data_IF_994128951634
#
_entry.id   IF_994128951634
#
_cell.length_a   1.000
_cell.length_b   1.000
_cell.length_c   1.000
_cell.angle_alpha   90.00
_cell.angle_beta   90.00
_cell.angle_gamma   90.00
#
_symmetry.space_group_name_H-M   'P 1'
#
loop_
_entity.id
_entity.type
_entity.pdbx_description
1 polymer ?
#
# COMPACT_ATOMS: atom_id res chain seq x y z
N UNK A 1 -47.82 0.64 20.42
CA UNK A 1 -46.83 0.81 18.67
C UNK A 1 -47.78 -0.55 17.87
N UNK A 2 -48.33 0.36 16.45
CA UNK A 2 -48.75 -0.43 15.75
C UNK A 2 -48.10 -1.36 14.89
N UNK A 3 -48.36 -2.35 14.35
CA UNK A 3 -47.48 -3.03 13.41
C UNK A 3 -46.77 -2.14 11.84
N UNK A 4 -47.24 -1.30 11.85
CA UNK A 4 -46.87 -0.57 10.69
C UNK A 4 -45.53 -0.03 11.42
N UNK A 5 -45.65 1.00 12.66
CA UNK A 5 -44.34 1.43 13.31
C UNK A 5 -42.97 0.23 13.49
N UNK A 6 -43.19 -0.46 13.68
CA UNK A 6 -42.33 -1.81 13.81
C UNK A 6 -41.44 -1.90 12.46
N UNK A 7 -42.12 -2.10 11.44
CA UNK A 7 -41.58 -2.70 10.38
C UNK A 7 -41.11 -1.27 9.61
N UNK A 8 -40.89 -0.04 9.59
CA UNK A 8 -40.77 0.97 10.00
C UNK A 8 -39.43 1.08 10.48
N UNK A 9 -39.13 1.08 11.52
CA UNK A 9 -38.32 0.81 12.88
C UNK A 9 -37.11 -0.67 12.15
N UNK A 10 -37.44 -1.64 12.05
CA UNK A 10 -36.78 -2.52 11.68
C UNK A 10 -35.60 -1.50 10.26
N UNK A 11 -36.49 -1.63 9.14
CA UNK A 11 -35.92 -1.10 8.18
C UNK A 11 -34.77 0.11 8.48
N UNK A 12 -35.31 1.08 9.35
CA UNK A 12 -34.17 2.06 9.82
C UNK A 12 -32.57 2.11 10.14
N UNK A 13 -33.17 1.05 11.32
CA UNK A 13 -32.51 0.63 12.06
C UNK A 13 -31.26 -1.07 11.04
N UNK A 14 -32.12 -1.49 10.31
CA UNK A 14 -31.19 -2.51 10.17
C UNK A 14 -30.88 -2.64 8.44
N UNK A 15 -31.81 -2.04 7.91
CA UNK A 15 -31.37 -1.91 6.51
C UNK A 15 -32.19 -3.07 5.71
N UNK A 16 -33.19 -3.91 6.21
CA UNK A 16 -34.03 -4.58 6.38
C UNK A 16 -35.56 -4.46 5.51
N UNK A 17 -36.11 -4.80 4.86
CA UNK A 17 -37.41 -4.81 4.63
C UNK A 17 -38.07 -5.73 4.56
N UNK A 18 -39.66 -5.91 4.82
CA UNK A 18 -40.93 -6.23 4.81
C UNK A 18 -40.60 -7.34 6.20
N UNK A 19 -39.65 -6.63 7.28
CA UNK A 19 -40.03 -7.84 8.79
C UNK A 19 -40.63 -6.87 10.04
N UNK A 20 -40.39 -7.36 10.84
CA UNK A 20 -41.62 -6.84 11.92
C UNK A 20 -40.41 -7.32 13.56
N UNK A 21 -40.03 -6.68 14.66
CA UNK A 21 -39.52 -7.25 15.61
C UNK A 21 -40.50 -7.63 16.48
N UNK A 22 -39.69 -9.04 16.78
CA UNK A 22 -40.30 -9.93 17.71
C UNK A 22 -40.00 -9.82 19.36
N UNK A 23 -38.69 -9.68 19.46
CA UNK A 23 -37.86 -9.36 20.72
C UNK A 23 -36.38 -9.35 20.62
N UNK A 24 -35.77 -9.19 21.60
CA UNK A 24 -34.35 -9.06 21.80
C UNK A 24 -33.60 -10.13 22.84
N UNK A 25 -32.61 -10.62 22.67
CA UNK A 25 -32.16 -11.53 23.67
C UNK A 25 -30.74 -11.62 23.85
N UNK A 26 -29.94 -11.69 24.78
CA UNK A 26 -28.63 -12.05 25.06
C UNK A 26 -28.16 -13.07 25.16
N UNK A 27 -27.23 -13.85 24.31
CA UNK A 27 -26.90 -15.20 24.74
C UNK A 27 -25.46 -15.45 24.81
N UNK A 28 -24.73 -16.61 25.50
CA UNK A 28 -23.68 -16.77 25.41
C UNK A 28 -23.27 -18.11 24.14
N UNK A 29 -21.86 -17.51 22.81
CA UNK A 29 -22.03 -18.51 22.21
C UNK A 29 -20.38 -18.28 21.73
N UNK A 30 -20.19 -19.72 22.07
CA UNK A 30 -18.98 -20.02 22.06
C UNK A 30 -17.63 -19.05 23.08
N UNK A 31 -18.45 -19.10 23.82
CA UNK A 31 -18.01 -18.42 25.33
C UNK A 31 -17.93 -16.16 25.11
N UNK A 32 -18.69 -16.50 24.07
CA UNK A 32 -18.81 -14.79 23.79
C UNK A 32 -20.10 -14.42 24.24
N UNK A 33 -20.77 -13.40 24.36
CA UNK A 33 -21.63 -12.40 24.50
C UNK A 33 -22.26 -11.64 23.34
N UNK A 34 -23.83 -12.83 22.57
CA UNK A 34 -24.06 -12.43 21.21
C UNK A 34 -25.38 -12.00 21.50
N UNK A 35 -26.29 -10.57 21.09
CA UNK A 35 -27.08 -9.93 20.92
C UNK A 35 -27.88 -10.83 19.67
N UNK A 36 -29.23 -11.42 20.02
CA UNK A 36 -29.83 -11.98 19.36
C UNK A 36 -31.64 -11.09 18.74
N UNK A 37 -31.73 -10.90 17.92
CA UNK A 37 -32.72 -9.60 17.48
C UNK A 37 -33.69 -10.64 16.55
N UNK A 38 -35.21 -10.91 16.94
CA UNK A 38 -35.98 -12.04 16.33
C UNK A 38 -36.53 -11.26 15.32
N UNK A 39 -36.92 -11.48 14.23
CA UNK A 39 -37.55 -10.58 13.62
C UNK A 39 -38.68 -11.61 12.76
N UNK A 40 -39.56 -11.56 12.85
CA UNK A 40 -40.86 -11.85 12.06
C UNK A 40 -41.03 -11.37 9.98
N UNK A 41 -40.75 -12.04 9.25
CA UNK A 41 -41.06 -11.74 7.62
C UNK A 41 -42.62 -11.78 8.01
N UNK A 42 -42.81 -10.17 7.25
CA UNK A 42 -44.13 -9.74 6.85
C UNK A 42 -44.50 -9.50 5.49
N UNK A 43 -43.36 -9.34 4.59
CA UNK A 43 -43.87 -9.46 3.36
C UNK A 43 -44.50 -10.28 2.62
N UNK A 44 -45.02 -9.95 1.29
CA UNK A 44 -45.82 -11.19 0.39
C UNK A 44 -45.38 -12.59 0.59
N UNK A 45 -46.52 -13.44 0.15
CA UNK A 45 -46.07 -15.04 0.19
C UNK A 45 -46.99 -14.81 -1.31
N UNK A 46 -46.08 -15.61 -2.12
CA UNK A 46 -46.86 -16.18 -3.26
C UNK A 46 -47.75 -17.18 -3.11
N UNK A 47 -48.62 -16.87 -4.19
CA UNK A 47 -49.96 -18.53 -3.93
C UNK A 47 -49.51 -19.18 -5.38
N UNK A 48 -48.79 -18.65 -6.06
CA UNK A 48 -48.38 -19.35 -7.95
C UNK A 48 -47.05 -19.26 -7.74
N UNK A 49 -46.66 -20.68 -8.20
CA UNK A 49 -44.81 -20.88 -8.26
C UNK A 49 -44.48 -20.22 -9.08
N UNK A 50 -43.49 -18.86 -8.92
CA UNK A 50 -42.68 -18.75 -9.59
C UNK A 50 -41.83 -19.42 -10.76
N UNK A 51 -41.80 -20.76 -10.85
CA UNK A 51 -41.21 -21.58 -12.01
C UNK A 51 -41.94 -21.95 -13.03
N UNK A 52 -43.28 -22.10 -12.45
CA UNK A 52 -44.64 -23.07 -13.51
C UNK A 52 -45.76 -22.66 -13.20
N UNK A 53 -46.08 -22.02 -12.59
CA UNK A 53 -47.11 -21.03 -12.34
C UNK A 53 -48.32 -21.99 -11.12
N UNK A 54 -47.47 -23.13 -10.96
CA UNK A 54 -48.70 -24.18 -10.23
C UNK A 54 -49.17 -23.45 -8.82
N UNK A 55 -50.00 -24.10 -8.24
CA UNK A 55 -50.76 -24.00 -6.83
C UNK A 55 -49.58 -24.25 -5.70
N UNK A 56 -48.95 -23.18 -4.77
CA UNK A 56 -48.51 -23.47 -4.06
C UNK A 56 -49.31 -23.96 -2.23
N UNK A 57 -48.39 -24.74 -1.23
CA UNK A 57 -49.12 -24.96 -0.05
C UNK A 57 -48.12 -24.44 0.93
N UNK A 58 -48.27 -24.54 2.34
CA UNK A 58 -47.32 -24.03 3.05
C UNK A 58 -46.67 -25.36 3.50
N UNK A 59 -45.67 -25.23 3.31
CA UNK A 59 -44.26 -26.40 4.16
C UNK A 59 -43.41 -25.75 5.03
N UNK A 60 -44.28 -25.19 6.05
CA UNK A 60 -43.72 -25.11 7.20
C UNK A 60 -42.96 -23.42 7.45
N UNK A 61 -41.96 -23.09 8.04
CA UNK A 61 -41.61 -21.74 8.77
C UNK A 61 -39.90 -22.27 9.08
N UNK A 62 -38.83 -21.28 8.87
CA UNK A 62 -37.96 -21.41 8.68
C UNK A 62 -36.72 -20.63 9.41
N UNK A 63 -36.45 -20.12 10.25
CA UNK A 63 -35.43 -19.14 11.06
C UNK A 63 -34.09 -19.07 10.04
N UNK A 64 -33.38 -17.57 9.35
CA UNK A 64 -32.11 -17.31 9.26
C UNK A 64 -31.61 -16.67 10.04
N UNK A 65 -30.42 -17.10 10.35
CA UNK A 65 -29.47 -16.72 11.14
C UNK A 65 -28.83 -15.93 10.55
N UNK A 66 -28.34 -14.24 10.87
CA UNK A 66 -27.63 -13.64 9.58
C UNK A 66 -27.07 -12.80 10.52
N UNK A 67 -25.37 -12.86 10.41
CA UNK A 67 -25.04 -11.27 11.33
C UNK A 67 -25.31 -10.21 10.81
N UNK A 68 -24.98 -9.31 11.78
CA UNK A 68 -25.13 -8.04 11.78
C UNK A 68 -24.34 -7.34 12.59
N UNK A 69 -24.35 -5.66 11.76
CA UNK A 69 -23.21 -4.71 12.59
C UNK A 69 -23.38 -4.81 14.07
N UNK A 70 -22.18 -4.91 15.11
CA UNK A 70 -22.25 -5.42 16.60
C UNK A 70 -23.21 -3.95 17.20
N UNK A 71 -23.66 -3.95 18.20
CA UNK A 71 -24.87 -3.25 18.85
C UNK A 71 -23.91 -3.01 20.41
N UNK A 72 -23.71 -1.77 20.14
CA UNK A 72 -22.62 -0.93 21.80
C UNK A 72 -21.45 -2.64 22.39
N UNK A 73 -20.65 -2.55 21.01
CA UNK A 73 -19.56 -3.21 21.03
C UNK A 73 -20.24 -4.73 21.20
N UNK A 74 -21.14 -5.48 21.08
CA UNK A 74 -21.72 -6.75 21.32
C UNK A 74 -21.78 -7.03 20.15
N UNK A 75 -21.70 -8.46 19.27
CA UNK A 75 -21.37 -9.11 18.22
C UNK A 75 -23.15 -9.57 18.03
N UNK A 76 -23.98 -8.80 17.03
CA UNK A 76 -25.28 -8.91 16.77
C UNK A 76 -25.76 -9.95 15.63
N UNK A 77 -26.53 -10.91 15.93
CA UNK A 77 -27.27 -11.72 14.83
C UNK A 77 -28.67 -11.64 14.84
N UNK A 78 -29.16 -11.30 13.23
CA UNK A 78 -30.76 -11.14 13.40
C UNK A 78 -30.92 -12.76 13.10
N UNK A 79 -32.43 -13.15 13.73
CA UNK A 79 -33.07 -14.35 13.50
C UNK A 79 -34.14 -14.18 13.05
N UNK A 80 -34.52 -14.30 11.63
CA UNK A 80 -35.83 -14.12 10.69
C UNK A 80 -36.61 -15.30 10.86
N UNK A 81 -37.63 -15.33 10.99
CA UNK A 81 -38.47 -15.80 10.93
C UNK A 81 -39.32 -16.10 9.71
N UNK A 82 -39.22 -16.65 8.71
CA UNK A 82 -40.39 -16.90 7.62
C UNK A 82 -40.98 -17.93 7.11
N UNK A 83 -42.42 -18.16 6.36
CA UNK A 83 -42.82 -19.36 5.70
C UNK A 83 -42.04 -19.54 4.81
N UNK A 84 -42.61 -21.00 4.63
CA UNK A 84 -42.06 -21.46 3.56
C UNK A 84 -43.55 -22.11 2.73
N UNK A 85 -43.13 -22.01 1.12
CA UNK A 85 -44.26 -22.56 0.23
C UNK A 85 -43.47 -23.70 -0.88
N UNK A 86 -44.29 -24.83 -0.84
CA UNK A 86 -43.94 -25.60 -2.21
C UNK A 86 -44.96 -25.98 -3.08
N UNK A 87 -44.68 -25.92 -4.20
CA UNK A 87 -45.11 -26.24 -5.50
C UNK A 87 -45.63 -27.61 -5.22
N UNK A 88 -47.20 -27.66 -5.46
CA UNK A 88 -47.62 -29.15 -6.21
C UNK A 88 -47.24 -29.68 -7.27
N UNK A 89 -47.36 -29.11 -8.08
CA UNK A 89 -46.55 -29.33 -9.89
C UNK A 89 -45.31 -29.82 -9.51
N UNK A 90 -44.18 -28.77 -9.67
CA UNK A 90 -42.36 -29.37 -9.59
C UNK A 90 -41.83 -29.43 -8.13
N UNK A 91 -42.39 -29.18 -7.01
CA UNK A 91 -41.96 -29.44 -5.97
C UNK A 91 -40.95 -28.55 -5.96
N UNK A 92 -40.86 -27.39 -6.26
CA UNK A 92 -40.33 -26.20 -5.72
C UNK A 92 -40.44 -25.03 -4.88
N UNK A 93 -39.52 -25.36 -3.88
CA UNK A 93 -39.79 -24.32 -2.50
C UNK A 93 -39.47 -23.21 -2.52
N UNK A 94 -40.85 -22.35 -2.24
CA UNK A 94 -40.08 -20.82 -2.14
C UNK A 94 -40.00 -20.26 -0.80
N UNK A 95 -38.80 -19.32 -0.72
CA UNK A 95 -38.63 -18.58 0.32
C UNK A 95 -38.30 -17.11 0.34
N UNK A 96 -38.61 -16.35 1.03
CA UNK A 96 -38.26 -14.82 1.01
C UNK A 96 -37.02 -14.52 0.36
N UNK A 97 -36.66 -13.68 -0.61
CA UNK A 97 -35.34 -13.28 -1.09
C UNK A 97 -35.81 -11.10 -0.22
N UNK A 98 -34.94 -11.52 1.12
CA UNK A 98 -35.12 -10.26 2.00
C UNK A 98 -34.10 -8.69 1.44
N UNK A 99 -34.62 -8.48 1.67
CA UNK A 99 -33.99 -6.84 0.91
C UNK A 99 -33.20 -6.47 1.87
N UNK A 100 -31.65 -6.29 1.74
CA UNK A 100 -30.79 -5.79 2.65
C UNK A 100 -30.24 -6.69 3.37
N UNK A 101 -30.50 -8.41 2.99
CA UNK A 101 -29.78 -9.78 3.21
C UNK A 101 -29.03 -10.14 2.61
N UNK A 102 -27.63 -10.27 2.60
CA UNK A 102 -26.72 -10.57 1.80
C UNK A 102 -26.91 -12.61 2.00
N UNK A 103 -27.90 -13.11 1.56
CA UNK A 103 -27.63 -14.35 1.81
C UNK A 103 -26.82 -15.53 1.81
N UNK A 104 -25.85 -15.08 0.45
CA UNK A 104 -24.70 -16.23 0.30
C UNK A 104 -23.72 -15.87 1.52
N UNK A 105 -23.94 -14.97 2.00
CA UNK A 105 -22.71 -14.61 3.50
C UNK A 105 -23.67 -14.98 4.56
N UNK A 106 -24.47 -15.34 4.70
CA UNK A 106 -25.37 -14.53 5.84
C UNK A 106 -25.21 -13.50 6.88
N UNK A 107 -25.20 -12.89 6.43
CA UNK A 107 -25.20 -11.61 6.90
C UNK A 107 -25.84 -10.39 6.04
N UNK A 108 -26.11 -8.94 7.13
CA UNK A 108 -26.96 -7.69 6.22
C UNK A 108 -25.92 -7.12 5.61
N UNK A 109 -26.60 -6.54 4.21
CA UNK A 109 -25.79 -6.02 3.12
C UNK A 109 -24.62 -4.47 3.99
N UNK A 110 -25.51 -3.86 5.25
CA UNK A 110 -24.41 -3.31 5.91
C UNK A 110 -23.45 -3.55 6.29
N UNK A 111 -23.52 -5.11 7.58
CA UNK A 111 -22.50 -5.78 7.63
C UNK A 111 -21.26 -6.50 7.19
N UNK A 112 -22.00 -6.83 5.90
CA UNK A 112 -21.13 -6.95 4.84
C UNK A 112 -20.00 -5.66 4.50
N UNK A 113 -20.55 -4.70 4.38
CA UNK A 113 -19.66 -3.19 4.19
C UNK A 113 -18.80 -3.07 5.30
N UNK A 114 -19.04 -3.08 6.27
CA UNK A 114 -18.32 -2.45 7.28
C UNK A 114 -17.38 -3.73 7.83
N UNK A 115 -17.61 -4.83 7.82
CA UNK A 115 -16.54 -5.84 7.67
C UNK A 115 -15.35 -5.34 6.89
N UNK A 116 -16.00 -4.91 5.51
CA UNK A 116 -14.44 -4.87 4.80
C UNK A 116 -13.95 -3.68 4.51
N UNK A 117 -14.73 -2.68 5.26
CA UNK A 117 -13.91 -1.55 5.37
C UNK A 117 -13.16 -1.36 6.61
N UNK A 118 -13.77 -2.35 7.72
CA UNK A 118 -12.24 -2.20 9.11
C UNK A 118 -11.56 -3.14 8.53
N UNK A 119 -11.68 -4.00 7.55
CA UNK A 119 -10.26 -4.83 7.24
C UNK A 119 -9.42 -4.54 6.15
N UNK A 120 -10.14 -3.16 5.81
CA UNK A 120 -8.56 -2.32 5.05
C UNK A 120 -7.81 -1.62 6.56
N UNK A 121 -8.01 -1.68 7.44
CA UNK A 121 -7.56 -0.66 8.69
C UNK A 121 -6.84 -1.74 9.56
N UNK A 122 -7.58 -2.90 9.90
CA UNK A 122 -7.45 -3.63 11.67
C UNK A 122 -7.30 -5.14 10.51
N UNK A 123 -6.80 -6.20 11.18
CA UNK A 123 -6.46 -7.38 11.21
C UNK A 123 -8.02 -8.41 10.80
N UNK A 124 -7.94 -9.34 9.83
CA UNK A 124 -9.39 -10.19 9.73
C UNK A 124 -9.68 -10.86 11.40
N UNK A 125 -8.95 -10.71 12.23
CA UNK A 125 -8.83 -11.71 13.23
C UNK A 125 -9.37 -11.25 14.37
N UNK A 126 -9.22 -9.32 14.43
CA UNK A 126 -9.62 -8.56 15.17
C UNK A 126 -11.46 -8.09 14.87
N UNK A 127 -11.29 -7.83 13.67
CA UNK A 127 -12.86 -7.97 12.79
C UNK A 127 -13.63 -9.23 13.26
N UNK A 128 -13.51 -10.40 13.15
CA UNK A 128 -14.22 -11.01 13.28
C UNK A 128 -14.10 -11.66 14.79
N UNK A 129 -13.59 -11.21 16.00
CA UNK A 129 -13.94 -11.20 17.05
C UNK A 129 -15.12 -10.05 17.18
N UNK A 130 -15.05 -8.91 16.57
CA UNK A 130 -16.11 -7.70 16.78
C UNK A 130 -17.63 -8.70 16.03
N UNK A 131 -17.81 -9.38 15.19
CA UNK A 131 -18.57 -9.92 14.57
C UNK A 131 -19.05 -11.33 15.45
N UNK A 132 -18.32 -12.05 16.24
CA UNK A 132 -18.27 -13.02 16.16
C UNK A 132 -18.34 -13.91 15.17
N UNK A 133 -17.77 -14.02 14.35
CA UNK A 133 -17.28 -14.45 12.97
C UNK A 133 -15.95 -15.01 13.06
N UNK A 134 -15.80 -16.48 11.57
CA UNK A 134 -14.52 -16.50 11.43
C UNK A 134 -13.33 -16.23 10.95
N UNK A 135 -12.46 -15.65 11.01
CA UNK A 135 -11.05 -15.10 10.26
C UNK A 135 -11.11 -15.02 8.88
N UNK A 136 -11.33 -16.42 8.61
CA UNK A 136 -12.03 -16.77 7.05
C UNK A 136 -13.11 -16.39 6.77
N UNK A 137 -14.18 -15.99 7.06
CA UNK A 137 -15.34 -15.64 6.64
C UNK A 137 -14.97 -14.02 6.02
N UNK A 138 -14.36 -13.61 7.41
CA UNK A 138 -13.79 -12.04 7.00
C UNK A 138 -12.82 -11.93 5.95
N UNK A 139 -11.87 -12.67 5.68
CA UNK A 139 -11.27 -12.41 4.72
C UNK A 139 -12.18 -12.59 3.23
N UNK A 140 -12.63 -13.67 3.16
CA UNK A 140 -13.72 -13.71 2.17
C UNK A 140 -14.65 -12.46 1.84
N UNK A 141 -15.46 -12.33 2.75
CA UNK A 141 -15.85 -10.85 2.35
C UNK A 141 -15.35 -9.97 1.93
N UNK A 142 -13.69 -9.85 2.73
CA UNK A 142 -13.31 -8.53 1.95
C UNK A 142 -12.48 -8.66 0.81
N UNK A 143 -12.03 -10.12 0.23
CA UNK A 143 -12.18 -10.23 -1.48
C UNK A 143 -13.23 -10.08 -2.17
N UNK A 144 -13.96 -10.41 -1.96
CA UNK A 144 -14.94 -9.87 -2.78
C UNK A 144 -15.55 -9.02 -2.87
N UNK A 145 -15.22 -8.28 -1.70
CA UNK A 145 -15.91 -6.54 -1.67
C UNK A 145 -14.53 -5.69 -2.68
N UNK A 146 -13.37 -6.17 -2.50
CA UNK A 146 -12.11 -5.87 -3.21
C UNK A 146 -11.94 -6.07 -5.13
N UNK A 147 -12.59 -7.27 -4.65
CA UNK A 147 -12.89 -7.82 -6.73
C UNK A 147 -13.89 -6.65 -6.96
N UNK A 148 -15.09 -6.31 -5.91
CA UNK A 148 -16.04 -6.29 -7.49
C UNK A 148 -15.51 -4.09 -7.25
N UNK A 149 -14.73 -3.63 -6.38
CA UNK A 149 -13.96 -2.25 -6.49
C UNK A 149 -12.93 -2.41 -7.92
N UNK A 150 -12.25 -3.56 -7.91
CA UNK A 150 -11.09 -3.66 -9.17
C UNK A 150 -12.64 -3.94 -10.32
N UNK A 151 -13.38 -4.01 -10.11
CA UNK A 151 -14.70 -4.07 -11.55
C UNK A 151 -14.89 -3.20 -11.61
N UNK A 152 -15.18 -2.20 -10.84
CA UNK A 152 -16.23 -0.89 -10.60
C UNK A 152 -15.63 0.91 -10.56
N UNK A 153 -14.44 0.62 -9.99
CA UNK A 153 -13.31 1.89 -9.42
C UNK A 153 -12.14 1.55 -10.99
N UNK A 154 -11.88 3.02 -11.94
CA UNK A 154 -11.03 2.64 -12.84
C UNK A 154 -10.11 4.16 -12.02
N UNK A 155 -8.92 3.98 -11.93
CA UNK A 155 -7.94 5.19 -11.34
C UNK A 155 -7.44 5.84 -12.82
N UNK A 156 -7.61 7.02 -13.03
CA UNK A 156 -6.92 7.83 -14.11
C UNK A 156 -5.31 7.45 -14.25
N UNK A 157 -4.93 7.20 -15.29
CA UNK A 157 -3.36 7.08 -15.68
C UNK A 157 -2.84 8.25 -15.77
N UNK A 158 -1.63 8.14 -14.28
CA UNK A 158 -1.53 8.93 -14.01
C UNK A 158 -0.43 9.58 -15.23
N UNK A 159 0.22 11.25 -15.86
CA UNK A 159 1.15 11.41 -16.63
C UNK A 159 2.46 11.09 -16.34
N UNK A 160 2.67 11.26 -14.64
CA UNK A 160 3.89 10.81 -13.83
C UNK A 160 4.10 9.63 -13.13
N UNK A 161 4.15 8.77 -13.70
CA UNK A 161 4.81 7.55 -13.13
C UNK A 161 5.64 7.30 -12.20
N UNK A 162 5.33 6.73 -10.74
CA UNK A 162 6.55 6.10 -10.04
C UNK A 162 6.80 4.75 -10.38
N UNK A 163 8.04 3.34 -10.38
CA UNK A 163 8.16 2.52 -10.53
C UNK A 163 9.08 1.84 -9.30
N UNK A 164 8.70 1.28 -8.76
CA UNK A 164 10.03 0.36 -7.76
C UNK A 164 9.60 -0.58 -7.15
N UNK A 165 10.43 -1.71 -6.72
CA UNK A 165 10.20 -3.28 -6.09
C UNK A 165 10.39 -3.14 -4.69
N UNK A 166 9.74 -4.14 -4.21
CA UNK A 166 9.91 -4.15 -2.71
C UNK A 166 10.10 -5.68 -2.60
N UNK A 167 10.77 -6.62 -1.61
CA UNK A 167 10.78 -7.60 -1.44
C UNK A 167 10.00 -7.75 -0.31
N UNK A 168 8.80 -8.42 -0.05
CA UNK A 168 7.67 -8.84 0.78
C UNK A 168 8.00 -10.41 1.61
N UNK A 169 7.85 -10.59 2.20
CA UNK A 169 8.26 -11.71 3.19
C UNK A 169 6.69 -12.70 2.69
N UNK A 170 7.05 -13.89 2.34
CA UNK A 170 6.18 -14.57 1.83
C UNK A 170 5.59 -14.58 0.46
N UNK A 171 5.72 -13.07 -0.05
CA UNK A 171 5.07 -12.68 -1.44
C UNK A 171 6.18 -12.86 -2.32
N UNK A 172 7.16 -12.51 -2.17
CA UNK A 172 8.67 -12.37 -3.03
C UNK A 172 8.89 -10.95 -3.38
N UNK A 173 9.16 -10.64 -4.50
CA UNK A 173 9.06 -9.28 -5.83
C UNK A 173 7.83 -8.66 -6.06
N UNK A 174 7.43 -7.60 -5.64
CA UNK A 174 6.25 -7.05 -6.06
C UNK A 174 7.07 -5.66 -6.69
N UNK A 175 6.10 -5.49 -7.79
CA UNK A 175 6.59 -3.86 -8.43
C UNK A 175 5.51 -2.92 -7.96
N UNK A 176 5.69 -1.93 -7.36
CA UNK A 176 4.90 -0.73 -6.93
C UNK A 176 4.83 -0.06 -7.83
N UNK A 177 3.49 1.22 -8.22
CA UNK A 177 3.42 1.79 -9.33
C UNK A 177 2.83 2.79 -8.70
N UNK A 178 3.06 3.95 -8.52
CA UNK A 178 2.80 5.02 -7.87
C UNK A 178 2.00 6.54 -9.35
N UNK A 179 1.36 7.25 -9.04
CA UNK A 179 1.17 8.49 -9.11
C UNK A 179 2.22 9.90 -8.60
N UNK A 180 3.00 10.29 -9.37
CA UNK A 180 4.13 11.34 -8.28
C UNK A 180 3.53 12.43 -8.26
N UNK A 181 2.64 12.87 -9.24
CA UNK A 181 2.10 14.26 -9.39
C UNK A 181 1.08 13.85 -8.06
N UNK A 182 0.42 13.81 -7.82
CA UNK A 182 -1.06 13.42 -6.85
C UNK A 182 -0.36 12.62 -5.57
N UNK A 183 0.68 12.01 -5.90
CA UNK A 183 1.11 11.24 -4.21
C UNK A 183 0.12 10.11 -4.24
N UNK A 184 -0.08 9.27 -5.03
CA UNK A 184 -1.22 8.30 -4.69
C UNK A 184 -0.61 6.73 -5.14
N UNK A 185 -0.70 5.88 -4.09
CA UNK A 185 -0.56 4.45 -5.12
C UNK A 185 -1.65 3.98 -6.20
N UNK A 186 -0.85 3.54 -7.44
CA UNK A 186 -1.80 3.78 -8.49
C UNK A 186 -1.78 1.95 -8.95
N UNK A 187 -0.86 1.71 -9.02
CA UNK A 187 -0.85 -0.07 -8.68
C UNK A 187 -0.09 -1.34 -7.81
N UNK A 188 -0.45 -2.54 -7.52
CA UNK A 188 1.24 -3.02 -7.29
C UNK A 188 0.89 -4.74 -8.25
N UNK A 189 2.11 -4.88 -8.70
CA UNK A 189 2.13 -6.26 -9.34
C UNK A 189 2.72 -7.16 -8.78
N UNK A 190 2.94 -8.62 -8.98
CA UNK A 190 3.34 -9.54 -8.16
C UNK A 190 4.17 -10.24 -9.24
N UNK A 191 5.81 -10.16 -8.63
CA UNK A 191 6.78 -10.04 -9.66
C UNK A 191 7.39 -8.60 -10.06
N UNK A 192 8.78 -8.80 -10.97
CA UNK A 192 9.08 -7.89 -11.79
C UNK A 192 9.66 -8.23 -12.80
N UNK A 193 9.54 -8.98 -13.19
CA UNK A 193 9.82 -9.88 -14.58
C UNK A 193 9.15 -8.62 -15.58
N UNK A 194 10.27 -8.65 -16.81
CA UNK A 194 9.86 -7.82 -17.63
C UNK A 194 8.72 -8.08 -19.18
N UNK A 195 8.64 -9.34 -18.78
CA UNK A 195 7.14 -9.87 -19.89
C UNK A 195 5.80 -9.48 -18.55
N UNK A 196 5.60 -9.43 -17.61
CA UNK A 196 4.45 -8.80 -16.96
C UNK A 196 4.81 -7.37 -16.63
N UNK A 197 5.72 -6.56 -16.25
CA UNK A 197 5.22 -5.63 -16.53
C UNK A 197 5.08 -5.06 -17.98
N UNK A 198 5.59 -5.93 -19.16
CA UNK A 198 4.84 -5.08 -20.17
C UNK A 198 3.63 -5.50 -20.75
N UNK A 199 3.32 -6.73 -20.17
CA UNK A 199 2.12 -7.31 -20.46
C UNK A 199 0.80 -5.76 -19.42
N UNK A 200 1.04 -5.88 -18.99
CA UNK A 200 0.45 -4.96 -17.42
C UNK A 200 0.32 -3.67 -18.22
N UNK A 201 1.52 -3.13 -18.70
CA UNK A 201 1.57 -1.43 -19.13
C UNK A 201 1.22 -1.61 -20.79
N UNK A 202 1.11 -2.43 -21.29
CA UNK A 202 0.12 -2.50 -22.78
C UNK A 202 -1.25 -2.88 -22.04
N UNK A 203 -1.99 -3.16 -21.49
CA UNK A 203 -3.43 -3.02 -21.29
C UNK A 203 -3.77 -2.19 -20.11
N UNK A 204 -2.96 -1.22 -19.74
CA UNK A 204 -3.15 -0.02 -19.11
C UNK A 204 -3.59 0.96 -19.79
N UNK A 205 -5.12 1.45 -19.47
CA UNK A 205 -5.83 2.20 -20.02
C UNK A 205 -5.15 3.44 -20.52
N UNK A 206 -5.07 4.39 -21.40
CA UNK A 206 -5.01 6.03 -21.59
C UNK A 206 -3.41 5.92 -21.58
N UNK A 207 -2.35 4.63 -21.65
CA UNK A 207 -1.21 4.35 -21.80
C UNK A 207 -0.34 5.84 -22.64
N UNK A 208 -0.89 6.06 -23.24
CA UNK A 208 -0.28 7.52 -24.10
C UNK A 208 -0.17 8.30 -23.46
N UNK A 209 -1.09 8.86 -22.07
CA UNK A 209 -0.70 9.88 -21.72
C UNK A 209 -0.06 10.28 -20.47
N UNK A 210 0.68 8.68 -20.69
CA UNK A 210 2.18 9.17 -19.57
C UNK A 210 3.18 9.64 -20.64
N UNK A 211 3.75 10.71 -19.43
CA UNK A 211 4.48 11.55 -20.16
C UNK A 211 5.94 11.27 -19.72
N UNK A 212 5.86 10.69 -18.40
CA UNK A 212 7.21 10.85 -17.79
C UNK A 212 7.23 9.26 -16.37
N UNK A 213 8.22 8.62 -16.59
CA UNK A 213 8.22 7.57 -15.88
C UNK A 213 9.53 7.61 -15.07
N UNK A 214 9.26 7.94 -13.75
CA UNK A 214 10.59 7.76 -13.04
C UNK A 214 10.82 5.98 -12.51
N UNK A 215 12.08 5.78 -12.31
CA UNK A 215 12.12 4.52 -11.31
C UNK A 215 13.43 4.24 -11.35
N UNK A 216 14.28 3.28 -10.83
CA UNK A 216 15.58 2.87 -10.52
C UNK A 216 16.25 2.34 -11.68
N UNK A 217 17.56 1.97 -11.68
CA UNK A 217 18.41 1.71 -12.85
C UNK A 217 18.25 0.22 -13.24
N UNK A 218 16.69 -0.62 -13.09
CA UNK A 218 16.67 -2.15 -13.96
C UNK A 218 16.14 -1.65 -15.37
N UNK A 219 17.15 -2.66 -15.95
CA UNK A 219 17.08 -2.79 -17.75
C UNK A 219 15.56 -3.23 -17.59
N UNK A 220 14.73 -4.50 -17.40
CA UNK A 220 13.34 -4.47 -17.26
C UNK A 220 12.34 -3.30 -17.77
N UNK A 221 12.52 -2.37 -16.51
CA UNK A 221 11.70 -1.62 -16.72
C UNK A 221 11.99 -0.57 -18.25
N UNK A 222 13.10 -0.43 -18.15
CA UNK A 222 13.40 0.32 -20.08
C UNK A 222 13.04 -0.60 -21.12
N UNK A 223 12.88 -1.61 -21.24
CA UNK A 223 12.50 -1.86 -21.69
C UNK A 223 11.31 -2.51 -22.22
N UNK A 224 10.46 -2.57 -21.04
CA UNK A 224 8.86 -2.62 -20.73
C UNK A 224 8.13 -1.54 -21.41
N UNK A 225 8.85 0.01 -20.74
CA UNK A 225 8.67 0.90 -20.91
C UNK A 225 8.88 1.50 -22.22
N UNK A 226 9.34 1.19 -22.98
CA UNK A 226 10.11 1.62 -24.19
C UNK A 226 9.01 0.89 -25.36
N UNK A 227 8.88 -0.54 -24.99
CA UNK A 227 8.07 -1.42 -25.59
C UNK A 227 5.90 -0.79 -25.56
N UNK A 228 6.09 -0.58 -24.21
CA UNK A 228 4.42 -0.43 -23.77
C UNK A 228 4.07 1.07 -24.21
N UNK A 229 4.95 2.01 -23.58
CA UNK A 229 4.83 3.73 -23.58
C UNK A 229 6.10 4.26 -24.50
N UNK A 230 6.12 3.84 -26.14
CA UNK A 230 6.93 5.25 -26.27
C UNK A 230 7.06 6.48 -26.32
N UNK A 231 5.81 7.19 -26.06
CA UNK A 231 5.97 8.45 -25.97
C UNK A 231 6.52 8.79 -24.54
N UNK A 232 6.56 8.08 -23.72
CA UNK A 232 7.45 8.24 -22.31
C UNK A 232 8.47 8.60 -22.36
N UNK A 233 9.16 9.42 -21.42
CA UNK A 233 10.37 9.56 -20.98
C UNK A 233 10.89 9.01 -19.86
N UNK A 234 11.65 8.24 -19.94
CA UNK A 234 12.09 7.74 -18.79
C UNK A 234 13.51 8.35 -17.74
N UNK A 235 13.02 8.70 -16.73
CA UNK A 235 14.07 9.14 -15.75
C UNK A 235 14.26 8.23 -14.58
N UNK A 236 15.57 8.62 -14.37
CA UNK A 236 16.38 7.55 -13.30
C UNK A 236 16.44 8.45 -11.72
N UNK A 237 15.97 8.00 -10.96
CA UNK A 237 15.48 8.62 -9.78
C UNK A 237 17.32 8.22 -9.05
N UNK A 238 16.89 9.66 -8.50
CA UNK A 238 18.32 10.32 -8.01
C UNK A 238 18.76 9.78 -6.85
N UNK A 239 17.41 9.49 -6.19
CA UNK A 239 18.09 8.92 -4.54
C UNK A 239 18.50 7.08 -4.99
N UNK A 240 18.88 6.50 -5.91
CA UNK A 240 18.90 5.75 -6.07
C UNK A 240 20.98 5.82 -6.83
N UNK A 241 20.80 7.17 -7.90
CA UNK A 241 22.05 7.68 -8.09
C UNK A 241 23.37 7.56 -6.90
N UNK A 242 22.20 8.60 -6.27
CA UNK A 242 23.10 8.90 -4.79
C UNK A 242 23.54 7.87 -4.52
N UNK A 243 22.33 6.96 -3.62
CA UNK A 243 23.04 5.99 -2.86
C UNK A 243 24.25 4.96 -3.45
N UNK A 244 24.43 4.85 -4.88
CA UNK A 244 25.65 4.26 -5.28
C UNK A 244 26.75 5.03 -5.12
N UNK A 245 26.69 6.78 -4.60
CA UNK A 245 28.22 7.12 -4.56
C UNK A 245 28.16 6.71 -2.76
N UNK A 246 27.27 6.76 -1.59
CA UNK A 246 27.14 6.32 -0.24
C UNK A 246 27.91 4.91 -0.41
N UNK A 247 27.56 3.99 -0.95
CA UNK A 247 28.26 2.56 -1.20
C UNK A 247 29.55 2.47 -1.60
N UNK A 248 29.88 3.22 -3.02
CA UNK A 248 31.39 3.73 -2.91
C UNK A 248 32.47 4.10 -2.09
N UNK A 249 32.01 4.73 -1.07
CA UNK A 249 32.72 5.45 0.33
C UNK A 249 32.80 4.19 0.91
N UNK A 250 31.93 3.29 1.31
CA UNK A 250 32.18 2.37 1.75
C UNK A 250 32.71 1.16 1.90
N UNK A 251 32.81 1.57 0.20
CA UNK A 251 33.98 0.19 -0.32
C UNK A 251 35.27 0.63 0.19
N UNK A 252 35.60 1.88 -0.14
CA UNK A 252 37.02 2.37 0.23
C UNK A 252 37.51 2.05 1.81
N UNK A 253 36.16 2.59 2.62
CA UNK A 253 36.18 2.01 3.86
C UNK A 253 36.49 0.38 4.28
N UNK A 254 36.00 -0.15 3.37
CA UNK A 254 35.67 -1.81 3.61
C UNK A 254 37.51 -1.77 3.14
N UNK A 255 37.95 -1.63 1.84
CA UNK A 255 39.48 -1.82 1.30
C UNK A 255 40.19 -1.55 2.88
N UNK A 256 40.21 -0.24 3.08
CA UNK A 256 41.24 -0.30 3.85
C UNK A 256 41.28 -0.82 5.61
N UNK A 257 39.82 -1.43 5.91
CA UNK A 257 39.61 -1.85 7.09
C UNK A 257 40.31 -3.26 7.03
N UNK A 258 40.64 -3.63 5.87
CA UNK A 258 41.49 -5.49 5.37
C UNK A 258 42.85 -4.79 5.70
N UNK A 259 44.06 -3.92 5.77
CA UNK A 259 45.30 -3.53 6.19
C UNK A 259 44.91 -3.12 7.49
N UNK A 260 44.16 -2.74 8.51
CA UNK A 260 43.75 -2.74 9.96
C UNK A 260 44.05 -3.26 10.59
N UNK A 261 44.68 -3.19 11.89
CA UNK A 261 44.71 -3.97 13.16
C UNK A 261 43.13 -4.48 13.41
N UNK A 262 42.81 -4.98 14.22
CA UNK A 262 41.76 -5.46 14.98
C UNK A 262 41.19 -4.58 16.32
N UNK A 263 42.05 -3.57 16.47
CA UNK A 263 41.20 -2.85 17.42
C UNK A 263 40.94 -1.02 16.47
N UNK A 264 41.79 -1.21 15.65
CA UNK A 264 41.57 0.08 14.92
C UNK A 264 40.53 -0.52 13.60
N UNK A 265 40.23 -1.61 13.61
CA UNK A 265 39.07 -2.23 12.62
C UNK A 265 37.88 -1.91 13.39
N UNK A 266 37.33 -1.83 14.65
CA UNK A 266 36.50 -2.06 15.90
C UNK A 266 36.10 -0.32 15.30
N UNK A 267 37.29 0.23 15.68
CA UNK A 267 36.54 1.88 16.28
C UNK A 267 36.52 2.07 15.08
N UNK A 268 36.59 2.03 13.48
CA UNK A 268 36.01 2.52 12.26
C UNK A 268 35.10 1.71 11.48
N UNK A 269 34.02 0.81 12.28
CA UNK A 269 33.42 -0.25 11.94
C UNK A 269 31.95 0.48 11.97
N UNK A 270 31.17 1.09 13.46
CA UNK A 270 30.05 1.57 13.67
C UNK A 270 29.95 3.09 13.44
N UNK A 271 30.56 3.96 14.04
CA UNK A 271 30.50 5.04 13.93
C UNK A 271 30.65 6.18 12.80
N UNK A 272 31.86 5.86 12.17
CA UNK A 272 32.79 6.16 11.03
C UNK A 272 31.97 5.71 9.46
N UNK A 273 31.69 4.82 9.41
CA UNK A 273 30.28 4.26 8.53
C UNK A 273 29.29 4.99 8.30
N UNK A 274 28.76 5.40 9.81
CA UNK A 274 27.31 5.85 9.08
C UNK A 274 27.99 7.80 8.89
N UNK A 275 29.06 8.37 9.54
CA UNK A 275 29.35 9.84 9.25
C UNK A 275 30.15 9.42 7.81
N UNK A 276 30.44 8.81 6.93
CA UNK A 276 30.77 8.62 5.93
C UNK A 276 30.02 8.76 4.99
N UNK A 277 28.71 8.71 5.02
CA UNK A 277 27.05 8.29 4.64
C UNK A 277 26.12 9.85 4.64
N UNK A 278 26.70 10.56 5.90
CA UNK A 278 25.61 11.54 6.45
C UNK A 278 26.22 12.82 5.04
N UNK A 279 25.69 13.70 5.20
CA UNK A 279 25.68 14.98 3.70
C UNK A 279 26.53 15.84 5.13
N UNK A 280 28.01 16.25 3.85
CA UNK A 280 28.68 17.55 4.66
C UNK A 280 27.71 18.23 6.02
N UNK A 281 26.84 19.07 5.06
CA UNK A 281 25.70 20.14 5.88
C UNK A 281 24.93 19.60 7.17
N UNK A 282 25.09 18.14 7.29
CA UNK A 282 23.83 17.32 8.21
C UNK A 282 24.83 16.58 9.27
N UNK A 283 26.27 17.27 9.24
CA UNK A 283 26.87 16.62 10.04
C UNK A 283 26.79 17.00 11.31
N UNK A 284 26.49 16.41 12.67
CA UNK A 284 27.16 16.80 13.92
C UNK A 284 28.27 17.66 13.91
N UNK A 285 28.73 18.48 15.19
CA UNK A 285 29.96 18.86 14.96
C UNK A 285 31.00 17.90 15.16
N UNK A 286 30.45 17.35 16.65
CA UNK A 286 31.56 15.72 16.40
C UNK A 286 31.51 15.03 15.26
N UNK A 287 30.68 14.62 14.11
CA UNK A 287 31.01 13.85 13.00
C UNK A 287 31.47 14.83 12.54
N UNK A 288 31.80 16.29 12.19
CA UNK A 288 32.67 17.26 11.26
C UNK A 288 34.42 16.63 11.92
N UNK A 289 34.17 16.57 13.35
CA UNK A 289 35.57 16.30 14.03
C UNK A 289 36.17 15.58 13.77
N UNK A 290 35.40 14.39 13.37
CA UNK A 290 35.74 12.77 12.94
C UNK A 290 36.59 13.10 11.54
N UNK A 291 35.49 13.31 10.58
CA UNK A 291 35.82 13.55 9.22
C UNK A 291 37.57 14.62 9.08
N UNK A 292 37.60 15.78 10.20
CA UNK A 292 38.48 16.49 10.34
C UNK A 292 40.04 15.81 10.65
N UNK A 293 39.33 14.66 11.59
CA UNK A 293 41.04 13.86 12.12
C UNK A 293 41.32 12.88 11.07
N UNK A 294 40.35 12.24 10.51
CA UNK A 294 40.87 11.66 9.22
C UNK A 294 41.61 11.96 8.43
N UNK A 295 41.75 13.46 8.10
CA UNK A 295 42.73 13.94 7.20
C UNK A 295 44.17 14.18 7.94
N UNK A 296 44.29 14.21 8.99
CA UNK A 296 45.80 14.26 10.04
C UNK A 296 46.07 12.87 10.24
N UNK A 297 45.40 11.85 9.74
CA UNK A 297 46.52 10.20 10.00
C UNK A 297 46.69 10.07 8.74
N UNK A 298 47.77 9.83 7.85
CA UNK A 298 48.20 9.46 6.58
C UNK A 298 47.59 8.34 5.95
N UNK A 299 46.92 7.27 6.86
CA UNK A 299 46.26 5.56 6.49
C UNK A 299 45.05 6.24 6.04
N UNK A 300 44.69 7.18 7.12
CA UNK A 300 43.13 7.05 7.11
C UNK A 300 42.69 8.62 6.40
N UNK A 301 43.53 9.10 5.78
CA UNK A 301 43.89 10.38 4.60
C UNK A 301 42.79 9.63 3.73
N UNK A 302 43.12 9.09 2.78
CA UNK A 302 41.98 8.12 1.84
C UNK A 302 40.40 8.24 1.92
N UNK A 303 39.95 7.89 3.57
CA UNK A 303 38.78 8.24 3.57
C UNK A 303 38.17 9.37 3.72
N UNK A 304 38.82 10.15 4.34
CA UNK A 304 38.31 12.00 3.94
C UNK A 304 38.47 12.60 2.66
N UNK A 305 39.35 11.60 1.68
CA UNK A 305 39.33 11.91 0.11
C UNK A 305 37.86 10.91 -0.74
N UNK A 306 37.76 9.97 0.09
CA UNK A 306 36.75 9.43 -0.61
C UNK A 306 35.11 10.26 -0.27
N UNK A 307 35.29 10.94 0.96
CA UNK A 307 33.72 11.47 1.79
C UNK A 307 33.70 12.66 0.86
N UNK A 308 35.49 13.65 0.57
CA UNK A 308 34.77 15.02 -0.45
C UNK A 308 34.84 14.46 -1.61
N UNK A 309 35.08 13.39 -2.48
CA UNK A 309 34.54 12.95 -3.75
C UNK A 309 33.09 12.48 -3.92
N UNK A 310 32.65 11.54 -2.82
CA UNK A 310 30.98 11.77 -2.53
C UNK A 310 30.24 12.91 -2.41
N UNK A 311 30.64 13.92 -1.97
CA UNK A 311 30.44 15.11 -1.02
C UNK A 311 29.99 16.01 -2.87
N UNK A 312 30.72 16.27 -3.72
CA UNK A 312 31.17 16.68 -5.25
C UNK A 312 30.08 16.07 -5.63
N UNK A 313 29.85 14.78 -5.76
CA UNK A 313 29.11 14.08 -6.25
C UNK A 313 28.10 14.26 -5.99
N UNK A 314 27.23 14.75 -4.62
CA UNK A 314 25.75 15.08 -4.48
C UNK A 314 25.73 16.65 -4.95
N UNK A 315 26.61 17.02 -4.76
CA UNK A 315 26.58 18.73 -5.32
C UNK A 315 26.31 18.94 -6.71
N UNK A 316 26.72 17.83 -7.90
CA UNK A 316 25.85 17.89 -8.93
C UNK A 316 24.79 18.26 -9.56
N UNK A 317 23.61 17.83 -8.09
CA UNK A 317 22.40 17.80 -8.03
C UNK A 317 21.76 19.18 -7.06
N UNK A 318 22.35 19.46 -5.90
CA UNK A 318 22.08 20.25 -4.85
C UNK A 318 22.38 21.73 -5.58
N UNK A 319 23.71 21.86 -6.31
CA UNK A 319 24.44 23.19 -6.69
C UNK A 319 24.15 23.54 -8.07
N UNK A 320 23.54 22.46 -8.71
CA UNK A 320 22.81 22.95 -10.39
C UNK A 320 21.14 22.57 -10.58
N UNK A 321 20.17 23.24 -9.69
CA UNK A 321 18.80 22.54 -9.28
C UNK A 321 18.29 22.39 -10.66
N UNK A 322 18.10 23.61 -11.73
CA UNK A 322 17.40 23.77 -12.83
C UNK A 322 18.39 24.07 -14.05
N UNK A 323 19.82 23.84 -14.07
CA UNK A 323 20.41 23.58 -15.25
C UNK A 323 21.35 22.16 -15.61
N UNK A 324 20.62 21.51 -16.50
CA UNK A 324 21.29 20.18 -17.21
C UNK A 324 22.51 20.65 -17.57
N UNK A 325 22.50 21.65 -18.43
CA UNK A 325 24.14 21.53 -19.19
C UNK A 325 24.88 21.73 -17.94
N UNK A 326 24.77 22.66 -16.87
CA UNK A 326 25.83 22.75 -15.73
C UNK A 326 26.01 21.48 -15.06
N UNK A 327 24.68 20.89 -14.19
CA UNK A 327 24.97 19.32 -14.14
C UNK A 327 25.78 18.61 -15.05
N UNK A 328 25.38 18.19 -15.72
CA UNK A 328 26.62 17.44 -17.14
C UNK A 328 27.61 17.84 -17.18
N UNK A 329 27.92 19.43 -16.95
CA UNK A 329 29.80 19.65 -16.59
C UNK A 329 30.28 20.03 -15.28
N UNK A 330 29.17 19.60 -14.70
CA UNK A 330 29.78 19.44 -13.33
C UNK A 330 30.32 17.66 -13.32
N UNK A 331 29.41 17.19 -13.42
CA UNK A 331 29.46 15.62 -13.78
C UNK A 331 30.74 14.98 -14.22
N UNK A 332 30.90 15.85 -15.26
CA UNK A 332 32.45 15.80 -16.40
C UNK A 332 33.51 16.41 -15.19
N UNK A 333 33.41 17.24 -14.29
CA UNK A 333 34.51 17.52 -13.59
C UNK A 333 34.89 16.63 -12.47
N UNK A 334 33.75 16.39 -11.98
CA UNK A 334 33.89 15.24 -10.67
C UNK A 334 34.61 13.76 -11.45
N UNK A 335 33.98 13.34 -12.23
CA UNK A 335 34.33 12.12 -12.94
C UNK A 335 36.03 12.16 -13.53
N UNK A 336 37.07 13.52 -13.68
CA UNK A 336 37.64 14.04 -14.15
C UNK A 336 39.19 13.84 -12.90
N UNK A 337 38.27 14.08 -11.85
CA UNK A 337 38.85 14.96 -10.38
C UNK A 337 38.74 13.46 -9.53
N UNK A 338 37.82 12.12 -9.83
CA UNK A 338 38.49 10.64 -9.25
C UNK A 338 39.79 10.57 -8.74
N UNK A 339 40.22 10.11 -7.84
CA UNK A 339 41.67 10.00 -7.56
C UNK A 339 42.00 8.73 -8.29
N UNK A 340 43.22 8.84 -8.40
CA UNK A 340 44.02 7.66 -9.08
C UNK A 340 43.96 6.30 -7.82
N UNK A 341 44.74 5.34 -8.40
CA UNK A 341 44.35 3.98 -7.63
C UNK A 341 43.32 2.96 -7.54
N UNK A 342 43.50 1.80 -7.07
CA UNK A 342 42.46 0.74 -7.03
C UNK A 342 41.40 1.18 -6.31
N UNK A 343 41.79 1.74 -5.22
CA UNK A 343 40.94 2.01 -4.13
C UNK A 343 39.73 2.85 -4.33
N UNK A 344 39.97 3.37 -5.42
CA UNK A 344 38.78 4.37 -5.94
C UNK A 344 38.13 4.23 -6.98
N UNK A 345 38.47 2.88 -7.40
CA UNK A 345 37.90 1.53 -8.33
C UNK A 345 36.21 1.69 -8.16
N UNK A 346 35.58 1.62 -6.89
CA UNK A 346 34.01 1.93 -6.73
C UNK A 346 33.38 3.11 -7.12
N UNK A 347 34.44 4.66 -7.15
CA UNK A 347 33.84 5.35 -7.57
C UNK A 347 34.16 5.40 -9.44
N UNK A 348 34.97 5.06 -9.99
CA UNK A 348 35.45 4.59 -11.48
C UNK A 348 34.01 4.03 -11.73
N UNK A 349 33.42 2.97 -11.09
CA UNK A 349 32.04 1.94 -10.98
C UNK A 349 31.07 3.03 -10.96
N UNK A 350 30.81 3.89 -9.96
CA UNK A 350 29.91 4.91 -10.11
C UNK A 350 29.75 5.75 -11.86
N UNK A 351 30.97 6.35 -11.59
CA UNK A 351 31.05 7.07 -13.28
C UNK A 351 30.43 6.05 -14.51
N UNK A 352 30.81 5.40 -14.21
CA UNK A 352 30.96 4.33 -15.51
C UNK A 352 29.10 3.95 -15.72
N UNK A 353 28.60 3.77 -13.96
CA UNK A 353 26.93 3.26 -13.98
C UNK A 353 26.03 4.64 -14.47
N UNK A 354 26.83 5.96 -13.95
CA UNK A 354 25.83 7.23 -15.00
C UNK A 354 26.69 7.44 -15.88
N UNK A 355 27.24 7.34 -17.00
CA UNK A 355 27.60 7.44 -17.95
C UNK A 355 27.03 5.84 -18.48
N UNK A 356 26.36 4.78 -18.58
CA UNK A 356 25.54 3.69 -19.09
C UNK A 356 24.36 4.06 -18.86
N UNK A 357 23.16 4.78 -18.17
CA UNK A 357 22.20 5.82 -18.11
C UNK A 357 22.46 7.01 -17.95
N UNK A 358 23.37 7.53 -18.68
CA UNK A 358 23.52 9.20 -18.85
C UNK A 358 22.36 10.22 -19.14
N UNK A 359 21.28 9.33 -20.59
CA UNK A 359 19.94 9.88 -20.81
C UNK A 359 19.20 10.54 -20.07
N UNK A 360 18.92 8.94 -18.96
CA UNK A 360 17.75 8.97 -18.56
C UNK A 360 17.94 9.96 -17.00
N UNK A 361 19.38 9.74 -16.40
CA UNK A 361 19.81 10.21 -15.11
C UNK A 361 19.53 11.61 -15.83
N UNK A 362 20.19 12.39 -16.66
CA UNK A 362 19.70 13.66 -16.79
C UNK A 362 18.47 14.10 -17.27
N UNK A 363 17.70 13.37 -17.85
CA UNK A 363 16.61 14.16 -17.83
C UNK A 363 15.66 14.14 -16.70
N UNK A 364 16.19 14.02 -15.71
CA UNK A 364 15.76 14.58 -13.75
C UNK A 364 15.07 15.73 -14.27
N UNK A 365 16.46 17.07 -14.78
CA UNK A 365 16.05 18.74 -15.74
C UNK A 365 15.35 19.09 -16.49
N UNK A 366 15.18 17.85 -17.64
CA UNK A 366 14.10 17.87 -18.34
C UNK A 366 12.39 17.89 -18.08
N UNK A 367 12.35 17.49 -17.02
CA UNK A 367 10.89 17.10 -16.01
C UNK A 367 10.42 18.31 -15.84
N UNK A 368 9.15 18.60 -15.99
CA UNK A 368 8.72 19.70 -15.64
C UNK A 368 8.40 20.02 -13.86
N UNK A 369 8.30 18.75 -13.39
CA UNK A 369 8.23 18.90 -11.92
C UNK A 369 9.44 18.27 -11.23
N UNK A 370 9.77 18.17 -9.89
CA UNK A 370 10.80 17.59 -9.36
C UNK A 370 10.44 15.90 -9.18
N UNK A 371 10.92 15.26 -10.65
CA UNK A 371 10.65 14.02 -10.31
C UNK A 371 11.19 13.20 -9.57
N UNK A 372 10.94 12.37 -8.84
CA UNK A 372 11.44 11.68 -7.53
C UNK A 372 10.40 10.39 -7.24
N UNK A 373 11.20 9.30 -7.05
CA UNK A 373 10.54 8.09 -6.01
C UNK A 373 9.98 7.68 -4.63
N UNK A 374 10.04 9.26 -3.85
CA UNK A 374 10.15 9.30 -2.69
C UNK A 374 8.97 8.96 -2.41
N UNK A 375 8.06 9.41 -2.99
CA UNK A 375 6.08 8.84 -2.49
C UNK A 375 6.23 7.48 -2.98
N UNK A 376 6.96 6.67 -3.95
CA UNK A 376 6.95 5.46 -3.90
C UNK A 376 7.66 4.71 -2.73
N UNK A 377 8.80 5.08 -2.50
CA UNK A 377 9.29 4.77 -0.99
C UNK A 377 8.33 5.38 0.19
N UNK A 378 8.08 5.81 0.42
CA UNK A 378 6.78 5.90 1.50
C UNK A 378 6.10 5.04 1.10
N UNK A 379 5.14 4.73 0.20
CA UNK A 379 4.24 3.47 -0.10
C UNK A 379 4.45 2.47 0.08
N UNK A 380 5.76 2.15 -0.40
CA UNK A 380 6.76 1.02 0.23
C UNK A 380 6.63 0.67 1.29
N UNK A 381 7.07 1.05 2.47
CA UNK A 381 6.87 1.33 4.10
C UNK A 381 5.71 0.55 4.09
N UNK A 382 4.25 1.98 3.98
CA UNK A 382 3.26 1.41 4.69
C UNK A 382 2.70 0.23 4.11
N UNK A 383 3.47 -0.24 2.80
CA UNK A 383 2.72 -1.84 2.13
C UNK A 383 3.00 -2.67 3.46
N UNK A 384 4.63 -2.58 3.47
CA UNK A 384 5.83 -3.39 4.70
C UNK A 384 5.25 -3.61 5.23
N UNK A 385 4.70 -2.27 6.03
CA UNK A 385 4.34 -2.20 7.69
C UNK A 385 2.36 -3.09 7.70
N UNK A 386 1.48 -2.74 6.93
CA UNK A 386 0.49 -3.71 6.38
C UNK A 386 0.76 -5.05 6.18
N UNK A 387 1.84 -5.58 5.88
CA UNK A 387 1.84 -7.30 5.77
C UNK A 387 2.88 -7.37 6.82
N UNK A 388 3.38 -6.82 7.59
CA UNK A 388 3.75 -7.40 9.15
C UNK A 388 2.44 -7.24 10.62
N UNK A 389 1.59 -5.92 9.97
CA UNK A 389 0.26 -6.23 10.85
C UNK A 389 -0.58 -7.41 10.64
N UNK A 390 -0.74 -8.18 9.33
CA UNK A 390 -1.15 -9.01 9.58
C UNK A 390 -0.51 -10.26 9.61
N UNK A 391 0.27 -10.39 9.54
CA UNK A 391 1.73 -11.63 9.54
C UNK A 391 1.80 -12.02 8.47
N UNK A 392 1.80 -11.53 7.38
CA UNK A 392 2.02 -12.00 5.78
C UNK A 392 0.15 -12.39 4.76
N UNK A 393 -0.02 -11.05 4.95
CA UNK A 393 -0.94 -11.45 3.31
C UNK A 393 -0.55 -12.55 2.73
N UNK A 394 -1.96 -12.40 1.86
CA UNK A 394 -1.55 -12.84 0.07
C UNK A 394 -1.49 -11.84 -0.60
N UNK A 395 -1.36 -11.42 -2.03
CA UNK A 395 -0.29 -10.41 -2.44
C UNK A 395 -2.00 -9.69 -2.89
N UNK A 396 -3.12 -10.41 -3.03
CA UNK A 396 -4.16 -9.90 -3.69
C UNK A 396 -4.77 -9.16 -2.06
N UNK A 397 -4.89 -9.28 -1.43
CA UNK A 397 -5.32 -8.72 0.09
C UNK A 397 -4.36 -7.84 -0.23
N UNK A 398 -3.28 -7.92 0.21
CA UNK A 398 -2.50 -7.01 0.01
C UNK A 398 -2.18 -5.41 -0.36
N UNK A 399 -2.60 -6.24 -1.94
CA UNK A 399 -2.81 -4.85 -3.18
C UNK A 399 -3.45 -4.19 -2.49
N UNK A 400 -5.29 -4.97 -2.60
CA UNK A 400 -6.68 -4.38 -1.89
C UNK A 400 -6.38 -3.63 -0.87
N UNK A 401 -5.65 -3.64 0.01
CA UNK A 401 -5.67 -3.17 1.61
C UNK A 401 -4.48 -1.68 1.21
N UNK A 402 -3.72 -2.27 0.48
CA UNK A 402 -3.17 -1.03 0.10
C UNK A 402 -3.49 0.02 -0.98
N UNK A 403 -4.66 -0.46 -2.27
CA UNK A 403 -4.69 0.44 -3.06
C UNK A 403 -6.16 1.22 -2.73
N UNK A 404 -7.18 0.67 -1.92
CA UNK A 404 -8.07 0.96 -1.23
C UNK A 404 -8.35 1.74 0.28
N UNK A 405 -7.03 1.82 0.86
CA UNK A 405 -6.92 2.73 2.25
C UNK A 405 -7.54 4.14 1.82
N UNK A 406 -8.25 4.15 3.19
CA UNK A 406 -9.19 5.78 3.06
C UNK A 406 -7.99 6.79 2.27
N UNK A 407 -7.02 6.88 3.20
CA UNK A 407 -6.48 7.87 2.77
C UNK A 407 -5.59 8.19 1.00
N UNK A 408 -5.23 6.76 0.75
CA UNK A 408 -5.00 6.52 -0.94
C UNK A 408 -6.70 7.09 -1.93
N UNK A 409 -7.47 7.03 -1.78
CA UNK A 409 -9.05 6.98 -2.39
C UNK A 409 -9.19 8.20 -2.62
N UNK A 410 -8.84 9.15 -0.93
CA UNK A 410 -9.60 10.46 -0.97
C UNK A 410 -8.56 11.36 -1.99
N UNK A 411 -7.24 11.03 -1.70
CA UNK A 411 -6.24 11.43 -2.51
C UNK A 411 -6.60 11.58 -4.17
N UNK A 412 -7.08 9.95 -4.74
CA UNK A 412 -6.99 9.93 -5.90
C UNK A 412 -8.58 10.59 -6.04
N UNK A 413 -9.84 11.00 -5.39
CA UNK A 413 -10.45 11.45 -5.57
C UNK A 413 -10.43 12.81 -5.70
N UNK A 414 -9.62 13.20 -4.81
CA UNK A 414 -9.39 15.04 -4.78
C UNK A 414 -8.68 15.47 -5.66
N UNK A 415 -7.77 14.37 -6.87
CA UNK A 415 -7.15 14.86 -7.70
C UNK A 415 -8.09 14.68 -8.84
N UNK A 416 -9.17 13.84 -9.06
CA UNK A 416 -10.34 13.84 -10.02
C UNK A 416 -9.91 12.54 -10.93
N UNK A 417 -8.71 11.67 -10.24
CA UNK A 417 -8.37 10.84 -10.71
C UNK A 417 -9.33 9.49 -10.35
N UNK A 418 -10.68 9.27 -9.75
CA UNK A 418 -11.40 8.36 -10.46
C UNK A 418 -12.68 8.50 -11.70
N UNK A 419 -13.04 7.53 -12.26
CA UNK A 419 -13.61 7.63 -13.02
C UNK A 419 -14.87 6.84 -12.60
N UNK A 420 -16.18 7.30 -12.19
CA UNK A 420 -16.84 7.05 -11.09
C UNK A 420 -18.33 6.58 -11.90
N UNK A 421 -18.83 5.38 -12.17
CA UNK A 421 -20.38 5.12 -12.84
C UNK A 421 -21.07 5.98 -11.93
N UNK A 422 -22.27 6.46 -12.22
CA UNK A 422 -23.05 7.60 -11.95
C UNK A 422 -24.12 7.06 -10.35
N UNK A 423 -24.06 6.07 -9.91
CA UNK A 423 -24.54 5.30 -8.81
C UNK A 423 -23.71 5.06 -7.42
N UNK A 424 -22.71 5.15 -7.98
CA UNK A 424 -21.65 4.17 -6.30
C UNK A 424 -20.85 4.93 -5.49
N UNK A 425 -20.72 6.00 -5.84
CA UNK A 425 -19.84 6.97 -4.92
C UNK A 425 -20.15 8.35 -4.79
N UNK A 426 -21.46 8.73 -3.96
CA UNK A 426 -21.22 10.36 -3.70
C UNK A 426 -20.06 10.47 -2.42
N UNK A 427 -19.37 11.08 -2.16
CA UNK A 427 -18.25 11.39 -0.90
C UNK A 427 -19.14 10.94 0.02
N UNK A 428 -20.03 10.25 0.28
CA UNK A 428 -20.75 9.74 1.76
C UNK A 428 -21.18 8.35 1.51
N UNK A 429 -21.15 7.98 -0.01
CA UNK A 429 -21.18 6.21 1.18
C UNK A 429 -20.16 5.41 0.63
N UNK A 430 -19.07 6.11 0.35
CA UNK A 430 -17.75 5.64 0.68
C UNK A 430 -17.31 5.44 2.33
N UNK A 431 -18.09 6.55 2.79
CA UNK A 431 -17.62 7.03 3.97
C UNK A 431 -18.70 7.55 4.93
N UNK A 432 -19.96 6.67 5.23
CA UNK A 432 -20.73 6.68 6.41
C UNK A 432 -19.95 5.85 7.67
N UNK A 433 -19.39 6.37 8.43
CA UNK A 433 -19.06 6.35 9.72
C UNK A 433 -18.64 7.92 9.84
N UNK A 434 -19.38 9.00 10.88
CA UNK A 434 -19.25 9.91 11.68
C UNK A 434 -17.02 10.18 11.32
N UNK A 435 -17.15 11.24 10.91
CA UNK A 435 -15.89 12.26 10.66
C UNK A 435 -15.96 12.54 12.69
N UNK A 436 -15.09 12.07 12.59
CA UNK A 436 -14.45 12.72 13.81
C UNK A 436 -13.20 13.65 13.29
N UNK A 437 -13.51 15.25 13.68
CA UNK A 437 -12.55 16.52 12.59
C UNK A 437 -11.65 15.77 13.30
N UNK A 438 -10.47 14.90 12.46
CA UNK A 438 -8.91 15.14 12.58
C UNK A 438 -8.59 16.58 11.80
N UNK A 439 -8.44 17.64 12.84
CA UNK A 439 -7.71 19.21 12.37
C UNK A 439 -6.46 18.67 11.30
N UNK A 440 -6.65 19.24 10.26
CA UNK A 440 -5.22 19.68 9.23
C UNK A 440 -4.09 20.19 10.26
N UNK A 441 -3.04 18.79 10.21
CA UNK A 441 -2.22 19.54 10.86
C UNK A 441 -1.45 18.78 9.87
N UNK A 442 -0.71 20.22 9.59
CA UNK A 442 0.18 19.96 7.65
C UNK A 442 1.23 19.41 8.42
N UNK A 443 1.75 17.91 8.13
CA UNK A 443 2.61 17.08 8.81
C UNK A 443 3.77 17.72 8.20
N UNK A 444 3.81 18.50 8.55
CA UNK A 444 6.01 18.75 8.28
C UNK A 444 6.44 17.49 8.53
N UNK A 445 6.91 17.13 7.38
CA UNK A 445 7.86 15.72 7.10
C UNK A 445 9.32 16.51 8.07
N UNK A 446 9.36 15.44 9.53
CA UNK A 446 10.53 15.53 10.63
C UNK A 446 11.01 14.44 9.72
N UNK A 447 12.45 14.00 9.38
CA UNK A 447 12.79 12.78 9.06
C UNK A 447 12.73 11.99 10.29
N UNK A 448 12.27 10.86 9.79
CA UNK A 448 11.94 9.70 11.25
C UNK A 448 13.33 9.00 11.63
N UNK A 449 13.64 9.29 13.09
CA UNK A 449 15.32 9.05 13.39
C UNK A 449 14.71 7.24 13.02
N UNK A 450 16.09 6.66 13.04
CA UNK A 450 16.33 4.99 12.29
C UNK A 450 15.91 4.55 13.49
N UNK A 451 15.37 2.87 13.42
CA UNK A 451 14.99 2.30 14.08
C UNK A 451 16.48 1.81 15.20
N UNK A 452 16.14 2.20 16.46
CA UNK A 452 17.32 1.23 17.20
C UNK A 452 16.85 -0.22 17.32
N UNK A 453 17.76 -0.42 16.52
CA UNK A 453 17.74 -2.32 16.70
C UNK A 453 18.53 -2.15 17.78
N UNK A 454 18.21 -3.32 18.97
CA UNK A 454 19.01 -3.87 19.83
C UNK A 454 19.68 -5.10 18.96
N UNK A 455 21.39 -5.03 19.66
CA UNK A 455 22.11 -6.00 18.77
C UNK A 455 22.82 -6.56 20.21
N UNK A 456 22.62 -7.86 20.17
CA UNK A 456 23.82 -8.92 21.31
C UNK A 456 24.85 -8.42 21.18
N UNK A 457 25.16 -8.03 21.95
CA UNK A 457 27.00 -7.82 22.30
C UNK A 457 28.06 -8.85 22.25
N UNK A 458 27.53 -9.55 22.20
CA UNK A 458 28.32 -11.02 22.35
C UNK A 458 28.36 -11.49 20.70
N UNK A 459 27.52 -11.65 20.23
CA UNK A 459 27.38 -12.52 18.76
C UNK A 459 27.37 -11.21 17.48
N UNK A 460 26.94 -10.24 17.88
CA UNK A 460 26.66 -9.06 16.94
C UNK A 460 25.62 -9.18 15.66
N UNK A 461 24.96 -9.95 16.28
CA UNK A 461 22.76 -10.68 15.88
C UNK A 461 22.40 -9.34 16.12
N UNK A 462 21.38 -8.94 15.44
CA UNK A 462 20.43 -8.18 15.58
C UNK A 462 18.96 -8.68 16.57
N UNK A 463 18.58 -8.39 17.64
CA UNK A 463 17.96 -9.07 18.56
C UNK A 463 16.62 -8.44 18.07
N UNK A 464 15.46 -8.98 17.11
CA UNK A 464 14.28 -8.72 16.92
C UNK A 464 13.13 -8.21 17.68
#
# INVERSE_FOLDING_TARGET
MTANDSGSIVKDLFGIADCELMGTEETIDKGKRVKNIRLAYCGPVPEACGVCGGKTYSHGRRALKIADTPMGGVPTRLIIEFPRRRCSQCNDIWQPDIDGVNQKRMMTSRAYADIAQRSLRTTFRDVAVDYALTPVTVKNVFEEYIRDYDEKLRFRTPAFLGIDEIKIKRIGEVTVITDLEHRTLYDMLNGRNQRTLTEYFMNMPDRDKVMWVCSDMYRPFEKSIATAMPNARWAIDHFHVVMKANEAVDSVRRSLQTTMTKKDRIKTKRGLAYTLKTRRRDLTGEEAEKIRLLRGVDELKPLATAFDVKEDFFDIWDENPTSKRNAQKAFQTWENNIPEGELFDSFRTLAKTVRNFYTQIFQYWDCPIAISNGYTECANRLIRESNMKGRGYSFETLRGRSLYRKTNLLNIINSGGISIGPRILTKGALFTTEAEDESNEEDEWEPFPEPEYEVDETTGEILN
#
